data_IF_907827447894
#
_entry.id   IF_907827447894
#
_cell.length_a   1.000
_cell.length_b   1.000
_cell.length_c   1.000
_cell.angle_alpha   90.00
_cell.angle_beta   90.00
_cell.angle_gamma   90.00
#
_symmetry.space_group_name_H-M   'P 1'
#
loop_
_entity.id
_entity.type
_entity.pdbx_description
1 polymer ?
#
# COMPACT_ATOMS: atom_id res chain seq x y z
N UNK A 1 -3.82 5.79 -12.51
CA UNK A 1 -2.72 5.86 -12.00
C UNK A 1 -2.22 5.42 -11.22
N UNK A 2 -1.73 5.03 -10.19
CA UNK A 2 -1.14 4.99 -8.93
C UNK A 2 0.09 5.63 -8.67
N UNK A 3 -0.02 6.50 -7.29
CA UNK A 3 0.74 7.57 -7.49
C UNK A 3 0.94 7.98 -6.04
N UNK A 4 2.20 7.92 -5.37
CA UNK A 4 2.03 8.55 -3.75
C UNK A 4 0.69 9.33 -3.06
N UNK A 5 0.57 10.06 -4.04
CA UNK A 5 -0.81 10.85 -3.49
C UNK A 5 -2.24 9.83 -3.76
N UNK A 6 -1.97 8.87 -3.99
CA UNK A 6 -2.55 7.57 -4.24
C UNK A 6 -2.78 7.08 -3.04
N UNK A 7 -1.47 6.41 -2.35
CA UNK A 7 -1.17 5.97 -1.57
C UNK A 7 -1.39 6.90 -0.11
N UNK A 8 -1.03 8.05 -0.06
CA UNK A 8 -1.76 8.65 0.94
C UNK A 8 -3.15 9.24 0.74
N UNK A 9 -3.68 8.74 0.11
CA UNK A 9 -5.41 8.92 0.28
C UNK A 9 -5.74 7.71 0.77
N UNK A 10 -4.95 6.80 0.20
CA UNK A 10 -5.51 5.31 0.90
C UNK A 10 -5.94 5.51 1.93
N UNK A 11 -4.03 5.42 2.71
CA UNK A 11 -4.16 5.39 4.07
C UNK A 11 -5.31 6.16 4.82
N UNK A 12 -5.29 8.04 4.26
CA UNK A 12 -6.37 8.64 4.98
C UNK A 12 -7.66 8.16 5.46
N UNK A 13 -8.50 7.85 3.49
CA UNK A 13 -9.29 6.99 3.47
C UNK A 13 -9.82 5.99 5.14
N UNK A 14 -8.55 4.77 4.76
CA UNK A 14 -8.89 3.94 5.88
C UNK A 14 -9.27 4.74 7.08
N UNK A 15 -8.14 5.89 7.67
CA UNK A 15 -8.75 6.49 8.80
C UNK A 15 -10.18 6.68 8.90
N UNK A 16 -10.40 7.16 8.40
CA UNK A 16 -12.36 8.53 7.85
C UNK A 16 -13.15 7.48 8.09
N UNK A 17 -13.10 6.40 7.70
CA UNK A 17 -13.77 5.22 7.54
C UNK A 17 -14.00 4.17 8.40
N UNK A 18 -12.80 4.05 9.28
CA UNK A 18 -12.31 3.18 10.57
C UNK A 18 -11.89 2.05 9.88
N UNK A 19 -11.70 1.63 9.09
CA UNK A 19 -11.30 1.08 8.33
C UNK A 19 -9.96 -0.35 9.19
N UNK A 20 -9.77 -1.45 9.25
CA UNK A 20 -9.04 -2.26 10.05
C UNK A 20 -7.68 -2.79 9.28
N UNK A 21 -7.50 -2.73 8.10
CA UNK A 21 -6.73 -2.75 7.25
C UNK A 21 -6.45 -1.79 6.01
N UNK A 22 -4.99 -1.31 5.91
CA UNK A 22 -4.74 -1.39 4.20
C UNK A 22 -4.27 -2.20 3.99
N UNK A 23 -4.13 -2.45 2.56
CA UNK A 23 -3.80 -3.76 1.61
C UNK A 23 -2.76 -3.27 0.87
N UNK A 24 -1.40 -3.33 0.68
CA UNK A 24 -0.67 -2.84 -0.50
C UNK A 24 0.43 -4.27 -1.17
N UNK A 25 -0.47 -4.18 -2.80
CA UNK A 25 -0.15 -4.86 -3.31
C UNK A 25 1.40 -4.97 -3.96
N UNK A 26 2.41 -5.45 -4.06
CA UNK A 26 3.58 -5.12 -4.37
C UNK A 26 4.20 -5.94 -5.01
N UNK A 27 4.82 -5.86 -6.11
CA UNK A 27 5.25 -7.00 -7.71
C UNK A 27 6.88 -6.43 -7.06
N UNK A 28 7.99 -7.81 -6.74
CA UNK A 28 8.86 -7.62 -6.38
C UNK A 28 9.70 -9.06 -7.30
N UNK A 29 11.28 -8.71 -7.89
CA UNK A 29 11.27 -9.52 -8.63
C UNK A 29 10.26 -10.57 -9.31
N UNK A 30 9.44 -9.84 -9.95
CA UNK A 30 8.31 -10.64 -10.66
C UNK A 30 7.53 -11.77 -9.93
N UNK A 31 7.43 -11.64 -8.69
CA UNK A 31 6.36 -11.96 -7.63
C UNK A 31 5.45 -11.27 -6.87
N UNK A 32 4.17 -11.47 -7.11
CA UNK A 32 3.67 -10.75 -6.49
C UNK A 32 2.69 -10.76 -4.85
N UNK A 33 2.87 -9.79 -4.28
CA UNK A 33 2.75 -9.87 -2.81
C UNK A 33 1.64 -9.12 -2.33
N UNK A 34 0.81 -9.62 -1.64
CA UNK A 34 -0.42 -8.59 -0.16
C UNK A 34 0.42 -8.10 0.83
N UNK A 35 0.77 -7.16 1.27
CA UNK A 35 0.90 -6.82 2.26
C UNK A 35 -0.04 -6.33 3.31
N UNK A 36 -0.56 -6.60 4.81
CA UNK A 36 -1.87 -6.27 4.87
C UNK A 36 -1.14 -5.61 6.01
N UNK A 37 -1.93 -4.16 6.23
CA UNK A 37 -1.05 -3.46 7.32
C UNK A 37 -2.43 -3.30 8.23
N UNK A 38 -1.98 -3.18 9.60
CA UNK A 38 -3.43 -3.30 10.80
C UNK A 38 -3.65 -1.74 10.90
N UNK A 39 -4.53 -1.10 11.32
CA UNK A 39 -4.73 -0.11 12.03
C UNK A 39 -4.03 0.99 13.09
N UNK A 40 -3.52 -0.13 13.67
CA UNK A 40 -2.45 0.35 14.66
C UNK A 40 -0.84 1.00 13.81
N UNK A 41 -0.57 0.55 13.05
CA UNK A 41 0.46 0.68 11.83
C UNK A 41 0.40 1.92 10.40
N UNK A 42 -0.61 2.54 10.67
CA UNK A 42 -1.02 3.39 9.27
C UNK A 42 -0.36 4.30 9.43
N UNK A 43 0.26 5.23 10.39
CA UNK A 43 0.84 5.88 10.24
C UNK A 43 2.40 5.69 9.78
N UNK A 44 3.30 4.67 10.49
CA UNK A 44 4.47 4.41 10.61
C UNK A 44 4.71 4.04 8.80
N UNK A 45 3.70 2.96 8.34
CA UNK A 45 3.69 2.37 7.23
C UNK A 45 3.75 3.35 6.40
N UNK A 46 2.21 4.45 6.07
CA UNK A 46 2.15 5.09 5.15
C UNK A 46 3.85 5.92 5.24
N UNK A 47 4.36 6.01 6.14
CA UNK A 47 5.57 6.97 5.88
C UNK A 47 7.09 6.38 5.67
N UNK A 48 6.55 5.02 5.94
CA UNK A 48 8.04 4.31 5.20
C UNK A 48 7.66 4.34 3.40
N UNK A 49 6.23 4.04 3.39
CA UNK A 49 6.63 3.96 1.99
C UNK A 49 5.78 4.97 0.88
N UNK A 50 6.49 6.34 1.25
CA UNK A 50 6.63 7.57 1.40
C UNK A 50 8.06 7.66 0.68
N UNK A 51 8.51 7.45 1.86
CA UNK A 51 10.38 7.75 2.09
C UNK A 51 10.64 6.16 0.87
N UNK A 52 10.23 5.05 1.07
CA UNK A 52 10.78 4.09 -0.04
C UNK A 52 10.17 3.93 -1.01
N UNK A 53 9.46 5.02 -1.71
CA UNK A 53 9.17 4.42 -2.94
C UNK A 53 9.03 6.07 -3.61
N UNK A 54 8.96 6.02 -4.89
CA UNK A 54 9.15 7.61 -5.74
C UNK A 54 7.89 7.66 -6.14
N UNK A 55 7.35 8.81 -6.72
CA UNK A 55 6.10 9.25 -6.84
C UNK A 55 5.28 8.04 -7.98
N UNK A 56 5.76 7.51 -8.84
CA UNK A 56 5.49 6.48 -9.15
C UNK A 56 5.27 5.25 -8.62
N UNK A 57 5.74 5.11 -7.36
CA UNK A 57 5.50 4.15 -6.45
C UNK A 57 6.81 2.70 -7.33
N UNK A 58 7.97 3.09 -7.31
CA UNK A 58 8.82 2.21 -7.60
C UNK A 58 9.97 2.40 -6.65
N UNK A 59 10.32 1.15 -5.93
CA UNK A 59 11.19 1.40 -4.35
C UNK A 59 12.78 2.00 -4.70
N UNK A 60 12.73 2.89 -4.15
CA UNK A 60 14.03 3.54 -4.55
C UNK A 60 15.45 3.52 -4.77
N UNK A 61 15.49 1.74 -3.90
CA UNK A 61 16.76 1.11 -3.76
C UNK A 61 16.89 -0.01 -5.00
N UNK A 62 15.33 -0.47 -5.46
CA UNK A 62 15.64 -1.26 -6.38
C UNK A 62 14.45 -1.27 -7.31
N UNK A 63 14.60 -0.82 -8.45
CA UNK A 63 14.04 -0.63 -9.70
C UNK A 63 12.61 -2.04 -10.19
N UNK A 64 12.97 -2.90 -9.59
CA UNK A 64 12.26 -4.08 -9.83
C UNK A 64 11.33 -4.60 -8.83
N UNK A 65 11.13 -3.51 -7.59
CA UNK A 65 10.35 -3.88 -6.90
C UNK A 65 8.97 -2.16 -6.85
N UNK A 66 7.62 -2.71 -7.14
CA UNK A 66 6.87 -1.85 -7.06
C UNK A 66 5.64 -2.03 -6.57
N UNK A 67 5.00 -0.83 -5.96
CA UNK A 67 3.42 -1.13 -5.82
C UNK A 67 2.45 -0.64 -6.86
N UNK A 68 2.01 -2.19 -6.76
CA UNK A 68 0.89 -2.28 -7.83
C UNK A 68 -0.40 -2.42 -7.29
N UNK A 69 -0.87 -2.87 -6.12
CA UNK A 69 -2.15 -2.25 -5.59
C UNK A 69 -2.37 -1.54 -4.70
N UNK A 70 -3.64 -1.01 -4.28
CA UNK A 70 -3.74 -0.28 -2.98
C UNK A 70 -4.98 -0.54 -2.76
N UNK A 71 -5.40 -0.75 -1.50
CA UNK A 71 -7.06 -0.97 -1.03
C UNK A 71 -7.02 -0.86 0.54
N UNK A 72 -8.18 -0.64 1.07
CA UNK A 72 -8.51 -0.72 2.66
C UNK A 72 -9.50 -1.33 2.38
N UNK A 73 -9.91 -1.88 3.96
CA UNK A 73 -11.18 -2.60 4.44
C UNK A 73 -11.15 -3.24 5.50
N UNK A 74 -11.62 -4.60 5.82
CA UNK A 74 -11.76 -5.04 6.39
C UNK A 74 -10.93 -6.85 5.94
N UNK A 75 -11.27 -8.05 7.15
CA UNK A 75 -10.54 -9.20 6.51
C UNK A 75 -11.25 -9.71 5.11
N UNK A 76 -11.95 -9.49 4.72
CA UNK A 76 -13.07 -9.91 3.82
C UNK A 76 -12.63 -9.02 2.41
N UNK A 77 -12.10 -7.98 2.54
CA UNK A 77 -11.07 -7.37 0.98
C UNK A 77 -9.90 -8.04 0.89
N UNK A 78 -9.01 -9.06 1.81
CA UNK A 78 -7.87 -9.75 1.37
C UNK A 78 -7.87 -9.89 -0.32
N UNK A 79 -8.05 -10.81 -0.62
CA UNK A 79 -8.53 -11.64 -1.56
C UNK A 79 -8.88 -10.80 -3.09
N UNK A 80 -9.14 -9.58 -3.02
CA UNK A 80 -8.92 -8.50 -4.53
C UNK A 80 -7.59 -8.15 -5.08
N UNK A 81 -6.70 -8.02 -4.76
CA UNK A 81 -5.25 -7.70 -4.96
C UNK A 81 -4.87 -9.11 -5.83
N UNK A 82 -5.53 -9.24 -6.87
CA UNK A 82 -5.18 -10.22 -8.11
C UNK A 82 -4.98 -9.81 -9.33
#
# INVERSE_FOLDING_TARGET
MLSKQVLRDTFEKAKQENSKFVFVGIEAEGVQETICIPERSFDEKQAFYERSYTEDLVHVMNKNVFIRGLSYGGSEQLDIIA
#
